data_IF_787405465430
#
_entry.id   IF_787405465430
#
_cell.length_a   1.000
_cell.length_b   1.000
_cell.length_c   1.000
_cell.angle_alpha   90.00
_cell.angle_beta   90.00
_cell.angle_gamma   90.00
#
_symmetry.space_group_name_H-M   'P 1'
#
loop_
_entity.id
_entity.type
_entity.pdbx_description
1 polymer ?
#
# COMPACT_ATOMS: atom_id res chain seq x y z
N UNK A 1 -15.24 -10.95 1.54
CA UNK A 1 -15.07 -9.14 1.27
C UNK A 1 -13.65 -8.85 2.06
N UNK A 2 -13.16 -8.00 1.17
CA UNK A 2 -12.08 -7.28 1.44
C UNK A 2 -12.19 -6.52 2.95
N UNK A 3 -12.05 -6.24 3.74
CA UNK A 3 -12.13 -5.21 5.25
C UNK A 3 -11.61 -4.01 4.97
N UNK A 4 -9.97 -4.39 4.17
CA UNK A 4 -9.20 -2.69 4.24
C UNK A 4 -7.88 -3.06 3.09
N UNK A 5 -7.53 -2.26 2.85
CA UNK A 5 -6.22 -1.81 1.83
C UNK A 5 -5.46 -1.21 2.52
N UNK A 6 -4.13 -1.86 2.56
CA UNK A 6 -2.69 -0.94 3.36
C UNK A 6 -1.35 -1.24 1.96
N UNK A 7 -1.71 0.59 1.31
CA UNK A 7 -0.17 0.75 0.61
C UNK A 7 0.58 1.11 1.15
N UNK A 8 2.17 0.76 1.09
CA UNK A 8 2.79 1.59 1.35
C UNK A 8 2.42 3.41 0.42
N UNK A 9 3.45 4.28 1.25
CA UNK A 9 3.66 5.53 0.17
C UNK A 9 4.79 5.30 -0.76
N UNK A 10 5.76 5.51 -0.43
CA UNK A 10 6.91 5.89 -1.54
C UNK A 10 6.70 4.61 -2.66
N UNK A 11 7.04 4.92 -3.89
CA UNK A 11 6.96 3.94 -4.45
C UNK A 11 5.36 3.17 -4.98
N UNK A 12 4.62 3.67 -4.19
CA UNK A 12 3.33 2.86 -4.29
C UNK A 12 2.22 4.33 -4.58
N UNK A 13 2.39 5.65 -3.80
CA UNK A 13 1.69 6.71 -4.18
C UNK A 13 2.33 7.43 -5.03
N UNK A 14 3.33 7.73 -4.03
CA UNK A 14 4.36 8.75 -4.28
C UNK A 14 5.40 8.39 -5.16
N UNK A 15 5.82 8.52 -6.20
CA UNK A 15 6.46 8.15 -7.36
C UNK A 15 7.59 8.87 -6.79
N UNK A 16 8.74 8.08 -7.18
CA UNK A 16 10.22 8.14 -6.26
C UNK A 16 11.14 9.53 -7.41
N UNK A 17 10.56 9.82 -8.52
CA UNK A 17 11.12 10.41 -9.60
C UNK A 17 9.56 11.54 -9.89
N UNK A 18 9.38 12.21 -9.26
CA UNK A 18 8.59 13.52 -9.21
C UNK A 18 7.89 14.20 -8.03
N UNK A 19 8.32 13.87 -6.69
CA UNK A 19 7.66 14.46 -5.69
C UNK A 19 6.01 14.87 -5.84
N UNK A 20 5.62 14.28 -6.69
CA UNK A 20 3.84 14.75 -6.90
C UNK A 20 3.11 13.57 -7.07
N UNK A 21 2.18 13.43 -6.75
CA UNK A 21 0.90 12.35 -6.47
C UNK A 21 0.04 12.50 -8.03
N UNK A 22 -0.04 11.35 -8.74
CA UNK A 22 -0.55 11.70 -10.26
C UNK A 22 -2.37 11.40 -9.98
N UNK A 23 -2.70 12.58 -10.46
CA UNK A 23 -4.23 12.64 -10.25
C UNK A 23 -5.16 11.46 -10.40
N UNK A 24 -4.88 10.62 -11.02
CA UNK A 24 -5.35 9.47 -11.81
C UNK A 24 -4.96 8.13 -10.55
N UNK A 25 -3.60 8.55 -9.93
CA UNK A 25 -4.10 7.56 -8.55
C UNK A 25 -4.54 8.37 -7.42
N UNK A 26 -5.12 9.56 -7.51
CA UNK A 26 -5.37 10.02 -6.30
C UNK A 26 -7.29 9.73 -6.45
N UNK A 27 -7.81 10.03 -7.40
CA UNK A 27 -8.88 9.54 -8.61
C UNK A 27 -9.59 8.30 -7.68
N UNK A 28 -8.75 6.97 -8.01
CA UNK A 28 -8.68 5.93 -8.15
C UNK A 28 -8.80 5.72 -6.70
N UNK A 29 -7.73 5.95 -5.61
CA UNK A 29 -7.52 5.77 -4.50
C UNK A 29 -9.11 6.14 -3.88
N UNK A 30 -9.59 7.28 -4.31
CA UNK A 30 -10.60 7.90 -3.53
C UNK A 30 -11.94 7.34 -4.06
N UNK A 31 -12.09 6.88 -4.90
CA UNK A 31 -12.77 5.79 -5.45
C UNK A 31 -12.98 4.38 -4.91
N UNK A 32 -11.91 3.68 -4.60
CA UNK A 32 -11.81 2.58 -3.74
C UNK A 32 -12.30 2.37 -2.58
N UNK A 33 -11.33 4.04 -1.73
CA UNK A 33 -11.75 4.20 -0.73
C UNK A 33 -13.15 4.21 -0.04
N UNK A 34 -14.40 4.57 -1.27
CA UNK A 34 -15.87 4.49 -0.79
C UNK A 34 -16.29 3.26 -0.91
N UNK A 35 -15.54 2.00 -1.18
CA UNK A 35 -16.03 0.70 -0.75
C UNK A 35 -15.21 -0.13 0.08
N UNK A 36 -13.80 0.25 0.16
CA UNK A 36 -12.91 -0.67 0.78
C UNK A 36 -11.94 0.52 1.43
N UNK A 37 -11.61 0.67 2.71
CA UNK A 37 -10.66 1.37 3.79
C UNK A 37 -9.65 1.73 3.34
N UNK A 38 -8.89 2.72 2.23
CA UNK A 38 -7.56 2.59 1.79
C UNK A 38 -6.86 3.27 3.37
N UNK A 39 -5.70 2.37 3.54
CA UNK A 39 -5.10 2.87 5.15
C UNK A 39 -3.62 3.34 4.42
N UNK A 40 -2.47 4.43 4.34
CA UNK A 40 -1.60 4.25 4.37
C UNK A 40 0.00 4.29 5.12
N UNK A 41 0.79 3.14 5.12
CA UNK A 41 1.78 2.93 6.44
C UNK A 41 3.14 3.67 5.03
N UNK A 42 3.83 4.02 6.06
CA UNK A 42 5.34 4.82 5.60
C UNK A 42 6.61 5.05 6.38
N UNK A 43 7.50 4.26 6.01
CA UNK A 43 8.67 4.55 6.70
C UNK A 43 9.70 5.41 6.65
N UNK A 44 9.00 6.96 6.40
CA UNK A 44 9.10 8.67 7.07
C UNK A 44 9.02 8.45 8.60
N UNK A 45 9.82 9.21 8.89
CA UNK A 45 9.88 8.94 10.35
C UNK A 45 10.52 10.71 10.55
N UNK A 46 11.35 11.52 9.78
CA UNK A 46 11.34 12.85 10.65
C UNK A 46 10.42 13.56 10.16
N UNK A 47 10.51 14.83 11.36
CA UNK A 47 9.11 15.62 11.11
C UNK A 47 8.97 16.21 9.73
N UNK A 48 10.08 17.17 9.15
CA UNK A 48 10.05 17.13 7.73
C UNK A 48 9.42 16.23 6.70
N UNK A 49 9.96 15.21 6.68
CA UNK A 49 8.88 13.95 5.61
C UNK A 49 7.66 13.33 5.95
N UNK A 50 7.28 13.85 7.44
CA UNK A 50 6.01 13.22 7.79
C UNK A 50 5.05 14.59 7.22
N UNK A 51 5.57 15.44 7.73
CA UNK A 51 4.92 17.03 6.78
C UNK A 51 5.13 17.53 5.39
N UNK A 52 6.06 16.74 4.77
CA UNK A 52 6.04 16.73 3.10
C UNK A 52 4.89 15.81 2.84
N UNK A 53 4.98 14.50 3.24
CA UNK A 53 3.79 13.74 2.76
C UNK A 53 2.69 14.36 2.73
N UNK A 54 2.33 14.79 4.38
CA UNK A 54 0.96 15.36 4.62
C UNK A 54 0.77 16.47 3.82
N UNK A 55 1.13 17.05 3.30
CA UNK A 55 1.09 18.29 2.08
C UNK A 55 0.91 17.78 0.93
N UNK A 56 1.82 16.83 0.56
CA UNK A 56 1.49 15.87 -1.19
C UNK A 56 -0.01 15.85 -0.94
N UNK A 57 -0.29 14.75 -0.20
CA UNK A 57 -1.66 14.20 0.11
C UNK A 57 -2.53 14.86 0.30
N UNK A 58 -2.52 16.45 0.94
CA UNK A 58 -3.59 17.69 0.60
C UNK A 58 -3.50 17.83 -0.64
N UNK A 59 -2.69 17.84 -1.26
CA UNK A 59 -2.27 18.60 -2.62
C UNK A 59 -3.51 17.71 -3.67
N UNK A 60 -3.15 16.23 -3.52
CA UNK A 60 -3.82 15.56 -4.03
C UNK A 60 -5.26 15.21 -4.03
N UNK A 61 -5.75 15.68 -2.64
CA UNK A 61 -7.42 15.69 -2.10
C UNK A 61 -7.32 14.28 -1.53
N UNK A 62 -6.24 14.05 -0.97
CA UNK A 62 -5.96 12.92 -0.28
C UNK A 62 -5.98 12.65 1.22
N UNK A 63 -6.27 13.88 1.70
CA UNK A 63 -5.84 14.08 2.99
C UNK A 63 -6.77 13.46 4.13
N UNK A 64 -8.05 12.87 3.96
CA UNK A 64 -8.78 12.20 4.53
C UNK A 64 -8.62 10.35 4.32
N UNK A 65 -7.26 10.44 3.54
CA UNK A 65 -7.01 8.53 4.29
C UNK A 65 -6.07 9.09 5.27
N UNK A 66 -5.91 7.86 6.02
CA UNK A 66 -5.37 7.57 7.10
C UNK A 66 -4.14 7.25 6.67
N UNK A 67 -2.53 8.06 7.26
CA UNK A 67 -1.36 7.91 6.91
C UNK A 67 -0.84 7.65 8.23
N UNK A 68 0.05 6.17 8.87
CA UNK A 68 0.64 5.83 9.53
C UNK A 68 2.09 6.28 9.34
N UNK A 69 3.39 6.54 10.12
CA UNK A 69 4.22 7.21 9.85
C UNK A 69 4.95 6.41 11.45
N UNK A 70 6.89 5.82 10.84
CA UNK A 70 7.46 5.53 11.29
C UNK A 70 7.81 6.16 12.98
N UNK A 71 7.87 5.87 14.01
CA UNK A 71 8.78 6.32 14.96
C UNK A 71 10.48 5.65 15.60
N UNK A 72 10.97 6.48 15.04
CA UNK A 72 12.61 6.41 14.96
C UNK A 72 13.19 5.75 16.42
N UNK A 73 12.19 6.38 17.25
CA UNK A 73 12.69 6.01 19.03
C UNK A 73 12.59 4.34 19.20
N UNK A 74 11.33 3.39 18.35
CA UNK A 74 10.75 2.70 18.25
C UNK A 74 11.18 1.37 17.15
N UNK A 75 11.49 1.84 16.29
CA UNK A 75 11.78 1.17 15.00
C UNK A 75 13.18 2.25 14.08
N UNK A 76 14.54 1.60 14.16
CA UNK A 76 15.36 1.74 13.87
C UNK A 76 15.51 1.79 11.91
N UNK A 77 16.45 2.07 11.03
CA UNK A 77 15.74 2.39 9.83
C UNK A 77 16.96 1.35 9.23
N UNK A 78 17.37 0.34 9.90
CA UNK A 78 17.93 -0.93 9.46
C UNK A 78 16.68 -1.47 8.92
N UNK A 79 16.72 -2.47 8.07
CA UNK A 79 15.77 -3.31 7.06
C UNK A 79 14.79 -4.18 7.60
N UNK A 80 15.49 -4.31 9.10
CA UNK A 80 14.70 -5.72 10.10
C UNK A 80 14.20 -4.36 11.08
N UNK A 81 14.25 -3.23 10.67
CA UNK A 81 13.74 -2.32 11.67
C UNK A 81 12.48 -2.07 10.73
N UNK A 82 12.90 -2.00 9.77
CA UNK A 82 11.23 -1.20 8.61
C UNK A 82 10.41 -2.68 8.57
N UNK A 83 10.61 -3.71 8.50
CA UNK A 83 9.91 -5.13 8.58
C UNK A 83 9.11 -4.97 9.68
N UNK A 84 9.52 -4.48 10.84
CA UNK A 84 9.17 -4.82 12.18
C UNK A 84 8.00 -3.73 12.17
N UNK A 85 8.60 -2.49 11.70
CA UNK A 85 7.54 -1.45 11.73
C UNK A 85 6.23 -1.53 11.38
N UNK A 86 6.40 -1.89 9.84
CA UNK A 86 5.46 -2.40 8.70
C UNK A 86 4.72 -3.40 9.43
N UNK A 87 4.67 -4.86 9.57
CA UNK A 87 4.48 -5.77 10.01
C UNK A 87 3.30 -5.12 11.68
N UNK A 88 3.98 -4.73 12.56
CA UNK A 88 3.73 -4.56 14.20
C UNK A 88 2.34 -3.19 12.73
N UNK A 89 2.58 -2.18 12.09
CA UNK A 89 1.16 -1.65 11.86
C UNK A 89 0.36 -2.40 11.06
N UNK A 90 0.70 -3.55 10.50
CA UNK A 90 -0.51 -3.74 9.32
C UNK A 90 -1.13 -4.69 10.47
N UNK A 91 -0.90 -5.14 11.28
CA UNK A 91 -0.79 -6.26 12.40
C UNK A 91 -2.50 -5.08 13.21
N UNK A 92 -1.80 -4.34 13.75
CA UNK A 92 -2.89 -3.29 14.50
C UNK A 92 -3.82 -2.92 13.75
N UNK A 93 -3.58 -2.40 12.52
CA UNK A 93 -4.87 -2.14 11.14
C UNK A 93 -5.81 -3.03 11.11
N UNK A 94 -4.93 -4.39 11.21
CA UNK A 94 -5.89 -5.59 10.80
C UNK A 94 -6.10 -6.51 12.13
N UNK A 95 -5.73 -6.08 13.30
CA UNK A 95 -6.90 -6.63 14.45
C UNK A 95 -8.85 -6.22 14.34
N UNK A 96 -8.57 -5.02 13.75
CA UNK A 96 -9.88 -4.22 13.52
C UNK A 96 -10.80 -5.15 12.87
N UNK A 97 -10.04 -6.08 11.68
CA UNK A 97 -10.45 -6.63 10.85
C UNK A 97 -10.57 -8.15 10.78
N UNK A 98 -11.45 -9.09 10.48
CA UNK A 98 -11.34 -10.57 10.99
C UNK A 98 -11.08 -11.09 9.38
N UNK A 99 -11.07 -10.50 8.41
CA UNK A 99 -11.34 -10.76 6.69
C UNK A 99 -10.49 -10.26 6.30
N UNK A 100 -10.28 -10.54 4.54
CA UNK A 100 -9.02 -10.65 4.17
C UNK A 100 -8.53 -9.14 4.00
N UNK A 101 -7.02 -8.67 4.44
CA UNK A 101 -5.94 -7.65 4.08
C UNK A 101 -5.52 -7.53 2.63
N UNK A 102 -5.45 -6.48 2.34
CA UNK A 102 -4.49 -6.58 0.75
C UNK A 102 -3.70 -5.78 1.09
N UNK A 103 -2.25 -5.60 0.84
CA UNK A 103 -0.81 -5.43 0.71
C UNK A 103 -0.60 -4.69 -0.20
N UNK A 104 -0.37 -3.53 -0.85
CA UNK A 104 0.11 -3.17 -1.91
C UNK A 104 1.43 -2.40 -1.37
N UNK A 105 2.79 -3.04 -2.18
CA UNK A 105 4.34 -2.75 -2.06
C UNK A 105 4.87 -2.68 -3.29
N UNK A 106 6.62 -1.84 -2.70
CA UNK A 106 7.02 -1.48 -4.10
C UNK A 106 8.59 -2.78 -3.92
N UNK A 107 8.69 -3.13 -2.35
CA UNK A 107 9.92 -3.25 -2.18
C UNK A 107 10.25 -4.84 -1.30
N UNK A 108 11.00 -5.18 -1.41
CA UNK A 108 11.15 -6.45 -0.42
C UNK A 108 11.05 -6.43 0.88
N UNK A 109 11.57 -5.19 1.51
CA UNK A 109 10.75 -4.43 3.25
C UNK A 109 9.40 -5.01 3.37
N UNK A 110 8.27 -4.55 2.47
CA UNK A 110 7.19 -4.47 2.24
C UNK A 110 6.57 -6.17 1.95
N UNK A 111 6.85 -6.57 1.08
CA UNK A 111 6.94 -8.24 1.31
C UNK A 111 7.22 -9.02 2.39
N UNK A 112 8.42 -9.38 2.83
CA UNK A 112 8.24 -9.64 4.31
C UNK A 112 7.75 -9.02 5.07
N UNK A 113 7.29 -7.97 5.25
CA UNK A 113 6.05 -7.37 6.62
C UNK A 113 4.95 -7.82 6.48
N UNK A 114 4.49 -8.25 5.12
CA UNK A 114 2.95 -8.93 5.11
C UNK A 114 3.23 -10.25 4.66
N UNK A 115 4.15 -10.93 4.59
CA UNK A 115 4.01 -12.49 4.88
C UNK A 115 4.04 -12.54 6.30
N UNK A 116 4.74 -11.52 7.19
CA UNK A 116 4.59 -11.92 8.68
C UNK A 116 3.63 -11.80 9.09
N UNK A 117 1.97 -11.65 8.19
CA UNK A 117 1.16 -10.31 9.11
C UNK A 117 -0.24 -11.34 8.26
N UNK A 118 -1.57 -10.86 8.90
CA UNK A 118 -2.35 -11.57 7.57
C UNK A 118 -3.01 -10.90 6.95
N UNK A 119 -2.17 -10.51 6.18
CA UNK A 119 -2.18 -10.08 4.91
C UNK A 119 -2.29 -11.32 3.31
N UNK A 120 -3.61 -11.47 3.05
CA UNK A 120 -3.90 -12.46 1.76
C UNK A 120 -3.56 -12.12 0.20
N UNK A 121 -3.43 -10.90 0.30
CA UNK A 121 -3.38 -10.38 -0.98
C UNK A 121 -1.95 -9.52 -1.30
N UNK A 122 -1.14 -9.84 -1.64
CA UNK A 122 0.21 -8.96 -1.72
C UNK A 122 0.02 -8.21 -3.59
N UNK A 123 0.23 -7.34 -3.39
CA UNK A 123 0.07 -6.82 -4.91
C UNK A 123 1.66 -6.26 -4.86
N UNK A 124 2.68 -6.36 -5.65
CA UNK A 124 3.93 -5.92 -5.77
C UNK A 124 3.85 -4.88 -6.98
N UNK A 125 4.00 -3.28 -7.08
CA UNK A 125 4.17 -2.52 -7.52
C UNK A 125 6.00 -3.07 -8.02
N UNK A 126 6.29 -3.06 -9.60
CA UNK A 126 7.76 -3.47 -10.16
C UNK A 126 7.97 -2.47 -10.94
N UNK A 127 9.42 -2.02 -10.84
CA UNK A 127 10.54 -0.90 -11.76
C UNK A 127 11.05 -1.98 -12.22
N UNK A 128 11.65 -2.77 -11.66
CA UNK A 128 12.69 -3.04 -12.89
C UNK A 128 12.59 -4.97 -12.14
N UNK A 129 13.32 -5.11 -13.33
CA UNK A 129 12.76 -7.02 -13.97
C UNK A 129 13.79 -8.58 -13.02
N UNK A 130 14.52 -7.54 -12.02
CA UNK A 130 16.11 -8.55 -11.36
C UNK A 130 16.09 -8.54 -9.78
N UNK A 131 14.62 -9.45 -9.15
CA UNK A 131 14.55 -9.83 -7.91
C UNK A 131 13.65 -11.42 -7.92
N UNK A 132 13.99 -12.21 -7.01
CA UNK A 132 13.56 -13.27 -6.85
C UNK A 132 12.08 -12.98 -6.05
N UNK A 133 11.14 -13.38 -6.57
CA UNK A 133 9.18 -13.30 -6.18
C UNK A 133 8.45 -14.45 -5.42
N UNK A 134 8.73 -13.87 -3.92
CA UNK A 134 7.86 -15.10 -2.95
C UNK A 134 6.36 -15.53 -4.03
N UNK A 135 6.67 -17.15 -3.96
CA UNK A 135 5.12 -17.55 -5.11
C UNK A 135 3.99 -17.16 -4.66
N UNK A 136 3.37 -16.03 -3.45
CA UNK A 136 2.30 -15.97 -3.59
C UNK A 136 1.84 -13.71 -3.50
N UNK A 137 2.77 -13.30 -3.95
CA UNK A 137 2.51 -12.60 -4.55
C UNK A 137 1.32 -12.19 -5.83
N UNK A 138 0.47 -11.33 -6.42
CA UNK A 138 0.07 -10.53 -7.30
C UNK A 138 1.19 -9.76 -7.97
N UNK A 139 1.89 -9.59 -8.73
CA UNK A 139 3.44 -8.21 -9.31
C UNK A 139 2.11 -7.94 -10.27
N UNK A 140 2.14 -6.72 -10.39
CA UNK A 140 1.86 -5.74 -11.77
C UNK A 140 3.30 -4.72 -11.66
N UNK A 141 3.70 -5.61 -13.21
CA UNK A 141 4.84 -4.70 -13.28
C UNK A 141 4.39 -2.83 -13.94
N UNK A 142 5.01 -2.27 -13.62
CA UNK A 142 5.16 -0.99 -13.94
C UNK A 142 6.12 -0.96 -15.14
N UNK A 143 5.92 0.02 -16.74
CA UNK A 143 6.02 -0.15 -17.25
C UNK A 143 6.20 1.75 -17.46
N UNK A 144 7.26 2.28 -17.41
CA UNK A 144 7.74 3.77 -17.59
C UNK A 144 6.41 4.39 -17.00
N UNK A 145 6.79 5.01 -15.87
CA UNK A 145 6.40 6.39 -14.96
C UNK A 145 4.72 6.15 -15.10
N UNK A 146 4.20 5.50 -15.13
CA UNK A 146 2.46 5.23 -15.12
C UNK A 146 1.92 4.40 -13.85
N UNK A 147 2.05 5.14 -13.18
CA UNK A 147 1.42 5.05 -11.25
C UNK A 147 0.03 4.93 -11.56
N UNK A 148 -0.61 5.96 -12.24
CA UNK A 148 -1.77 6.03 -12.84
C UNK A 148 -2.95 4.85 -13.12
N UNK A 149 -2.13 3.81 -14.49
CA UNK A 149 -2.51 2.87 -14.58
C UNK A 149 -2.39 1.57 -14.04
N UNK A 150 -1.45 1.50 -13.07
CA UNK A 150 -1.00 0.89 -12.07
C UNK A 150 -2.20 0.81 -11.14
N UNK A 151 -3.04 2.24 -10.21
CA UNK A 151 -3.78 1.82 -9.82
C UNK A 151 -4.84 1.82 -9.95
N UNK A 152 -5.52 1.62 -11.72
CA UNK A 152 -6.65 1.32 -12.48
C UNK A 152 -6.43 -0.08 -12.48
N UNK A 153 -5.13 -0.74 -12.11
CA UNK A 153 -5.49 -2.18 -12.89
C UNK A 153 -5.71 -3.09 -11.20
N UNK A 154 -5.15 -2.12 -10.11
CA UNK A 154 -5.16 -3.06 -8.81
C UNK A 154 -6.72 -2.62 -8.45
N UNK A 155 -7.07 -1.60 -8.84
CA UNK A 155 -8.71 -1.27 -8.55
C UNK A 155 -9.68 -2.16 -9.57
N UNK A 156 -9.18 -2.93 -11.09
CA UNK A 156 -9.55 -3.98 -11.70
C UNK A 156 -9.53 -5.26 -10.94
N UNK A 157 -8.53 -5.51 -10.08
CA UNK A 157 -7.87 -6.82 -9.44
C UNK A 157 -8.58 -7.02 -7.93
N UNK A 158 -8.97 -5.65 -7.38
CA UNK A 158 -9.80 -5.37 -6.14
C UNK A 158 -11.36 -6.17 -6.19
N UNK A 159 -11.92 -5.00 -7.60
CA UNK A 159 -13.31 -5.61 -7.57
C UNK A 159 -13.59 -6.84 -7.81
N UNK A 160 -12.54 -7.70 -8.83
CA UNK A 160 -12.72 -9.12 -9.46
C UNK A 160 -12.97 -9.89 -8.24
N UNK A 161 -11.94 -9.73 -6.93
CA UNK A 161 -12.10 -10.51 -6.14
C UNK A 161 -13.74 -10.06 -4.57
N UNK A 162 -13.76 -8.80 -4.80
CA UNK A 162 -15.48 -8.84 -4.42
C UNK A 162 -16.34 -9.74 -5.09
N UNK A 163 -16.03 -9.75 -6.59
CA UNK A 163 -17.50 -10.17 -7.22
C UNK A 163 -16.85 -12.19 -6.91
N UNK A 164 -15.64 -12.23 -6.94
CA UNK A 164 -15.63 -13.97 -6.36
C UNK A 164 -16.05 -14.11 -5.60
N UNK A 165 -15.67 -13.53 -4.21
CA UNK A 165 -16.19 -13.41 -3.29
C UNK A 165 -17.96 -13.93 -2.62
N UNK A 166 -18.48 -13.03 -3.44
CA UNK A 166 -19.89 -12.86 -3.80
C UNK A 166 -20.53 -14.29 -4.20
N UNK A 167 -19.85 -14.59 -5.31
CA UNK A 167 -20.39 -15.71 -5.56
C UNK A 167 -20.08 -17.51 -5.06
N UNK A 168 -18.75 -17.17 -3.89
CA UNK A 168 -18.70 -18.25 -3.04
C UNK A 168 -19.81 -18.43 -2.06
N UNK A 169 -20.48 -17.15 -1.38
CA UNK A 169 -21.43 -16.87 -0.81
C UNK A 169 -22.60 -17.67 -1.05
N UNK A 170 -22.84 -17.10 -2.46
CA UNK A 170 -24.36 -17.58 -3.43
C UNK A 170 -24.44 -18.86 -3.68
#
# INVERSE_FOLDING_TARGET
MIQVIISDFDGCILKEKGNHIDAMVSKTIIEMNKQIPVKIVTARATDKSMKEAKEMLLKAGLSHIPIFFRDMNVHDNSPSGLIAYKASMITSLSQEHIVPVIGIGDNETDDEAYHLTNVRHIIRIRWEESVHIPVQSHVINVEEDNLGEVWCEIKKYVEKMGDLHELRRA
#
